data_IF_204256022817
#
_entry.id   IF_204256022817
#
_cell.length_a   1.000
_cell.length_b   1.000
_cell.length_c   1.000
_cell.angle_alpha   90.00
_cell.angle_beta   90.00
_cell.angle_gamma   90.00
#
_symmetry.space_group_name_H-M   'P 1'
#
loop_
_entity.id
_entity.type
_entity.pdbx_description
1 polymer ?
#
# COMPACT_ATOMS: atom_id res chain seq x y z
N UNK A 1 13.76 -1.86 -17.31
CA UNK A 1 13.34 -3.16 -16.86
C UNK A 1 14.59 -3.10 -15.31
N UNK A 2 14.27 -2.73 -14.66
CA UNK A 2 14.83 -2.17 -13.28
C UNK A 2 14.10 -3.83 -12.26
N UNK A 3 14.29 -5.39 -12.27
CA UNK A 3 14.46 -5.81 -11.37
C UNK A 3 15.73 -5.56 -10.50
N UNK A 4 15.34 -4.79 -9.43
CA UNK A 4 16.53 -4.54 -8.01
C UNK A 4 16.17 -5.88 -7.37
N UNK A 5 17.30 -6.77 -6.66
CA UNK A 5 16.71 -7.48 -5.95
C UNK A 5 16.42 -7.19 -4.50
N UNK A 6 15.48 -6.66 -4.17
CA UNK A 6 15.10 -5.42 -2.61
C UNK A 6 14.97 -6.69 -1.90
N UNK A 7 15.76 -7.19 -0.89
CA UNK A 7 15.49 -7.94 0.06
C UNK A 7 14.22 -7.02 1.15
N UNK A 8 13.25 -7.85 1.09
CA UNK A 8 11.74 -7.41 1.54
C UNK A 8 11.75 -7.51 2.78
N UNK A 9 12.82 -8.40 3.58
CA UNK A 9 13.03 -8.77 5.03
C UNK A 9 12.98 -7.14 5.82
N UNK A 10 12.69 -6.74 6.57
CA UNK A 10 12.50 -5.28 6.90
C UNK A 10 11.95 -4.01 6.51
N UNK A 11 11.53 -4.28 5.31
CA UNK A 11 10.77 -3.49 4.45
C UNK A 11 8.99 -3.28 4.68
N UNK A 12 8.43 -1.62 4.86
CA UNK A 12 7.69 -1.54 4.87
C UNK A 12 6.83 -0.88 3.39
N UNK A 13 5.71 -1.70 3.34
CA UNK A 13 4.81 -1.48 2.12
C UNK A 13 3.52 -0.65 2.00
N UNK A 14 3.70 0.60 1.71
CA UNK A 14 2.84 1.45 1.56
C UNK A 14 1.91 1.10 0.42
N UNK A 15 0.47 1.18 0.41
CA UNK A 15 -0.19 1.35 -0.95
C UNK A 15 -1.64 2.64 -0.43
N UNK A 16 -2.28 2.56 -1.66
CA UNK A 16 -3.80 3.28 -1.57
C UNK A 16 -4.68 2.48 -1.57
N UNK A 17 -5.78 2.67 -0.39
CA UNK A 17 -6.95 1.99 -0.67
C UNK A 17 -7.82 1.92 -2.08
N UNK A 18 -7.70 0.78 -2.77
CA UNK A 18 -8.28 0.88 -4.46
C UNK A 18 -9.69 -0.38 -4.31
N UNK A 19 -9.80 -0.53 -3.02
CA UNK A 19 -11.24 -1.54 -2.94
C UNK A 19 -10.98 -2.91 -3.28
N UNK A 20 -11.64 -3.53 -4.23
CA UNK A 20 -11.34 -4.81 -4.92
C UNK A 20 -10.34 -4.54 -5.26
N UNK A 21 -9.62 -4.00 -6.28
CA UNK A 21 -8.47 -4.27 -6.48
C UNK A 21 -7.68 -3.95 -5.97
N UNK A 22 -7.46 -3.86 -4.53
CA UNK A 22 -6.15 -4.11 -3.13
C UNK A 22 -6.40 -5.43 -2.88
N UNK A 23 -7.36 -6.80 -3.37
CA UNK A 23 -7.17 -7.98 -2.27
C UNK A 23 -6.51 -8.71 -3.55
N UNK A 24 -5.59 -8.57 -4.18
CA UNK A 24 -4.86 -9.21 -5.06
C UNK A 24 -3.10 -8.86 -4.75
N UNK A 25 -3.32 -8.02 -4.12
CA UNK A 25 -1.92 -7.47 -3.43
C UNK A 25 -1.94 -7.43 -2.08
N UNK A 26 -3.46 -7.40 -1.37
CA UNK A 26 -3.09 -7.39 0.02
C UNK A 26 -2.85 -9.32 0.45
N UNK A 27 -3.55 -10.04 -0.57
CA UNK A 27 -3.10 -11.72 0.04
C UNK A 27 -1.18 -11.51 -0.46
N UNK A 28 -0.92 -11.49 -1.33
CA UNK A 28 0.43 -11.15 -1.88
C UNK A 28 1.50 -10.94 -0.73
N UNK A 29 1.45 -9.20 -0.18
CA UNK A 29 2.08 -8.84 0.87
C UNK A 29 1.30 -10.02 2.25
N UNK A 30 0.77 -10.34 2.61
CA UNK A 30 0.04 -11.47 3.62
C UNK A 30 0.77 -12.82 3.97
N UNK A 31 1.23 -13.38 2.22
CA UNK A 31 1.47 -14.56 2.42
C UNK A 31 3.66 -14.45 2.39
N UNK A 32 3.78 -12.84 1.87
CA UNK A 32 5.15 -12.85 2.66
C UNK A 32 5.41 -12.07 3.52
N UNK A 33 4.32 -11.91 4.78
CA UNK A 33 4.59 -11.64 6.05
C UNK A 33 4.99 -10.00 6.23
N UNK A 34 4.70 -9.41 4.77
CA UNK A 34 5.14 -7.73 4.75
C UNK A 34 4.10 -6.93 5.58
N UNK A 35 5.11 -6.02 6.56
CA UNK A 35 4.85 -5.04 7.38
C UNK A 35 4.27 -4.06 5.80
N UNK A 36 2.42 -3.67 6.56
CA UNK A 36 1.97 -3.03 5.01
C UNK A 36 1.23 -1.85 5.94
N UNK A 37 1.22 -0.72 5.07
CA UNK A 37 0.12 0.55 5.36
C UNK A 37 -0.41 0.73 4.46
N UNK A 38 -1.98 0.85 4.42
CA UNK A 38 -2.57 0.96 3.39
C UNK A 38 -3.28 2.76 4.34
N UNK A 39 -2.89 3.26 2.92
CA UNK A 39 -3.35 4.95 3.40
C UNK A 39 -4.56 5.33 1.78
N UNK A 40 -5.24 6.16 2.70
CA UNK A 40 -6.46 6.43 1.46
C UNK A 40 -5.79 7.49 0.94
N UNK A 41 -6.13 7.23 -0.71
CA UNK A 41 -5.76 8.01 -1.66
C UNK A 41 -5.68 9.88 -1.78
N UNK A 42 -7.03 9.91 -0.62
CA UNK A 42 -7.23 11.77 -0.04
C UNK A 42 -5.98 12.19 0.33
N UNK A 43 -5.35 11.42 1.32
CA UNK A 43 -3.97 11.54 2.23
C UNK A 43 -3.13 12.08 1.05
N UNK A 44 -2.73 11.18 0.58
CA UNK A 44 -1.61 11.08 -0.52
C UNK A 44 -1.67 12.03 -1.65
N UNK A 45 -2.51 12.47 -1.87
CA UNK A 45 -3.30 13.30 -2.78
C UNK A 45 -2.85 15.13 -2.58
N UNK A 46 -3.43 14.98 -1.47
CA UNK A 46 -3.39 16.03 -0.48
C UNK A 46 -1.90 16.86 0.28
N UNK A 47 -1.37 15.72 0.30
CA UNK A 47 0.23 15.87 0.67
C UNK A 47 1.06 15.99 -0.54
N UNK A 48 0.67 15.18 -1.40
CA UNK A 48 2.13 15.16 -2.54
C UNK A 48 1.50 16.55 -3.54
N UNK A 49 0.33 17.37 -3.81
CA UNK A 49 -0.24 18.21 -3.97
C UNK A 49 -0.67 17.98 -5.53
N UNK A 50 -1.36 18.67 -6.55
CA UNK A 50 -2.20 18.56 -7.84
C UNK A 50 -1.17 18.10 -8.62
N UNK A 51 -0.98 16.75 -8.72
CA UNK A 51 -0.38 16.42 -10.14
C UNK A 51 -0.85 15.72 -11.99
N UNK A 52 -0.80 16.19 -12.91
CA UNK A 52 -0.77 16.03 -13.75
C UNK A 52 -0.44 14.84 -14.82
N UNK A 53 -0.95 13.83 -15.03
CA UNK A 53 -0.75 12.68 -15.92
C UNK A 53 -0.90 11.12 -15.09
N UNK A 54 -1.41 10.40 -15.33
CA UNK A 54 -1.56 8.81 -14.15
C UNK A 54 0.01 7.90 -15.11
N UNK A 55 1.13 8.10 -14.13
CA UNK A 55 1.89 7.10 -14.56
C UNK A 55 2.00 5.96 -13.11
N UNK A 56 2.01 4.68 -13.66
CA UNK A 56 1.72 3.90 -12.28
C UNK A 56 3.25 3.91 -11.46
N UNK A 57 4.28 4.38 -12.49
CA UNK A 57 5.66 4.74 -11.90
C UNK A 57 6.09 5.59 -11.19
N UNK A 58 5.55 6.65 -11.64
CA UNK A 58 5.64 7.90 -10.63
C UNK A 58 4.74 7.52 -9.48
N UNK A 59 3.35 7.01 -10.02
CA UNK A 59 2.26 7.27 -8.27
C UNK A 59 3.31 6.06 -7.43
N UNK A 60 3.54 5.14 -7.73
CA UNK A 60 4.50 4.11 -6.70
C UNK A 60 5.51 4.62 -6.01
N UNK A 61 6.05 6.02 -6.66
CA UNK A 61 7.52 6.62 -6.40
C UNK A 61 6.26 7.38 -4.99
N UNK A 62 5.35 8.59 -5.37
CA UNK A 62 4.84 9.44 -4.91
C UNK A 62 4.46 8.66 -3.40
N UNK A 63 3.80 7.49 -3.32
CA UNK A 63 3.41 6.68 -2.15
C UNK A 63 4.52 6.46 -1.21
N UNK A 64 5.44 6.22 -2.05
CA UNK A 64 6.94 5.68 -0.96
C UNK A 64 7.47 7.40 -0.31
N UNK A 65 7.47 7.87 -0.85
CA UNK A 65 8.04 9.63 -0.70
C UNK A 65 7.41 9.80 0.54
N UNK A 66 5.26 10.04 0.51
CA UNK A 66 4.40 9.82 1.03
C UNK A 66 4.82 8.98 2.55
N UNK A 67 4.86 7.98 2.36
CA UNK A 67 5.73 6.90 3.24
C UNK A 67 6.55 7.32 4.39
N UNK A 68 7.31 7.53 3.60
CA UNK A 68 8.65 8.26 4.35
C UNK A 68 8.46 9.36 5.06
N UNK A 69 7.66 10.49 4.29
CA UNK A 69 8.03 11.74 5.49
C UNK A 69 6.85 11.78 6.14
N UNK A 70 6.29 10.78 6.24
CA UNK A 70 4.46 10.74 6.95
C UNK A 70 4.59 9.60 7.77
N UNK A 71 6.35 8.94 8.19
CA UNK A 71 5.96 7.87 9.25
C UNK A 71 5.46 7.55 10.55
N UNK A 72 5.58 8.74 10.98
CA UNK A 72 5.03 9.07 12.23
C UNK A 72 3.65 8.80 12.30
N UNK A 73 3.10 9.00 11.39
CA UNK A 73 1.74 8.52 11.21
C UNK A 73 1.02 7.43 10.39
N UNK A 74 1.98 6.48 10.23
CA UNK A 74 2.31 4.88 10.40
C UNK A 74 0.67 3.99 11.01
N UNK A 75 -0.35 4.05 10.29
CA UNK A 75 -0.99 2.49 10.89
C UNK A 75 -0.55 1.47 9.79
N UNK A 76 -0.74 0.07 10.95
CA UNK A 76 -0.20 -1.45 10.22
C UNK A 76 -1.39 -1.91 9.99
N UNK A 77 -1.43 -1.88 8.40
CA UNK A 77 -2.73 -2.60 8.32
C UNK A 77 -3.09 -4.10 8.85
N UNK A 78 -4.02 -4.52 9.59
CA UNK A 78 -4.78 -5.23 9.64
C UNK A 78 -5.11 -6.23 8.94
N UNK A 79 -4.70 -7.51 8.58
CA UNK A 79 -4.89 -8.56 7.78
C UNK A 79 -6.54 -9.32 8.61
N UNK A 80 -7.14 -9.31 7.99
CA UNK A 80 -8.68 -9.97 8.38
C UNK A 80 -8.32 -11.12 8.44
N UNK A 81 -9.07 -12.14 9.37
CA UNK A 81 -8.43 -13.65 8.98
C UNK A 81 -9.48 -14.41 8.45
N UNK A 82 -9.48 -15.51 7.90
CA UNK A 82 -10.22 -16.01 6.83
C UNK A 82 -11.85 -15.76 7.01
N UNK A 83 -11.93 -15.92 8.61
CA UNK A 83 -13.35 -16.23 9.08
C UNK A 83 -14.34 -14.69 9.03
N UNK A 84 -13.41 -13.67 9.04
CA UNK A 84 -13.57 -12.46 8.69
C UNK A 84 -13.97 -12.16 7.42
N UNK A 85 -13.44 -12.89 6.37
CA UNK A 85 -13.13 -11.98 5.18
C UNK A 85 -14.57 -12.92 4.03
N UNK A 86 -15.14 -14.30 5.02
CA UNK A 86 -16.04 -15.00 4.13
C UNK A 86 -17.16 -13.95 4.63
N UNK A 87 -17.16 -13.25 6.03
CA UNK A 87 -18.56 -11.81 6.56
C UNK A 87 -18.91 -11.10 5.55
N UNK A 88 -17.92 -10.55 4.52
CA UNK A 88 -17.65 -9.52 3.99
C UNK A 88 -18.17 -10.01 2.58
N UNK A 89 -17.94 -10.99 2.10
CA UNK A 89 -18.16 -11.54 0.64
C UNK A 89 -19.25 -12.15 0.55
N UNK A 90 -20.56 -11.82 1.58
CA UNK A 90 -21.51 -12.55 1.39
C UNK A 90 -22.72 -11.64 1.53
#
# INVERSE_FOLDING_TARGET
>A
MFQKNIQVGGSLVCAEHTGIYGAHLLNYLKKEQLVTWMESGIQIKLSSGSNRGKNDEIDAYRISDYACTQLHKLRFYQFLSEATTRLQNS
#
